data_IF_545698727240
#
_entry.id   IF_545698727240
#
_cell.length_a   1.000
_cell.length_b   1.000
_cell.length_c   1.000
_cell.angle_alpha   90.00
_cell.angle_beta   90.00
_cell.angle_gamma   90.00
#
_symmetry.space_group_name_H-M   'P 1'
#
loop_
_entity.id
_entity.type
_entity.pdbx_description
1 polymer ?
#
# COMPACT_ATOMS: atom_id res chain seq x y z
N UNK A 1 -14.35 -18.41 -12.70
CA UNK A 1 -14.80 -19.65 -11.87
C UNK A 1 -13.44 -19.81 -11.23
N UNK A 2 -12.77 -20.80 -11.30
CA UNK A 2 -11.04 -21.40 -10.83
C UNK A 2 -10.52 -19.93 -9.91
N UNK A 3 -10.52 -18.84 -9.76
CA UNK A 3 -9.51 -17.99 -8.92
C UNK A 3 -10.64 -17.76 -7.70
N UNK A 4 -11.63 -17.86 -7.94
CA UNK A 4 -12.50 -17.75 -7.03
C UNK A 4 -12.78 -18.92 -5.88
N UNK A 5 -13.02 -20.21 -6.56
CA UNK A 5 -12.89 -21.30 -5.92
C UNK A 5 -11.53 -21.34 -4.93
N UNK A 6 -10.53 -21.23 -5.56
CA UNK A 6 -9.18 -21.14 -5.32
C UNK A 6 -8.95 -20.43 -3.89
N UNK A 7 -9.28 -19.20 -4.19
CA UNK A 7 -9.68 -17.71 -2.98
C UNK A 7 -10.20 -18.91 -2.29
N UNK A 8 -11.66 -19.31 -2.06
CA UNK A 8 -12.59 -19.56 -0.83
C UNK A 8 -11.91 -20.94 -0.38
N UNK A 9 -11.18 -21.72 -1.00
CA UNK A 9 -10.28 -22.76 -0.47
C UNK A 9 -8.92 -22.56 0.24
N UNK A 10 -8.55 -22.30 -0.16
CA UNK A 10 -7.11 -21.37 -0.10
C UNK A 10 -6.61 -20.21 0.49
N UNK A 11 -7.83 -18.90 0.84
CA UNK A 11 -7.90 -18.16 1.46
C UNK A 11 -7.38 -17.10 0.57
N UNK A 12 -6.62 -15.78 1.35
CA UNK A 12 -6.30 -14.02 0.68
C UNK A 12 -4.92 -14.96 -0.14
N UNK A 13 -4.35 -15.33 0.10
CA UNK A 13 -2.84 -15.55 -0.55
C UNK A 13 -3.37 -15.50 -1.72
N UNK A 14 -4.56 -16.48 -2.63
CA UNK A 14 -5.05 -16.86 -3.76
C UNK A 14 -4.75 -15.13 -4.77
N UNK A 15 -5.09 -14.44 -4.29
CA UNK A 15 -5.25 -12.77 -4.92
C UNK A 15 -3.95 -12.65 -5.41
N UNK A 16 -2.97 -12.35 -4.03
CA UNK A 16 -1.64 -12.06 -4.32
C UNK A 16 -0.97 -13.31 -5.60
N UNK A 17 -1.19 -14.28 -5.01
CA UNK A 17 -0.77 -15.52 -6.48
C UNK A 17 -0.75 -15.13 -7.50
N UNK A 18 -2.53 -14.80 -8.09
CA UNK A 18 -2.70 -14.58 -9.18
C UNK A 18 -2.01 -13.19 -9.80
N UNK A 19 -2.04 -12.12 -8.67
CA UNK A 19 -1.82 -10.92 -9.32
C UNK A 19 -0.01 -11.29 -9.69
N UNK A 20 0.52 -11.65 -9.04
CA UNK A 20 1.85 -11.98 -9.36
C UNK A 20 1.66 -13.19 -11.04
N UNK A 21 1.22 -13.94 -10.89
CA UNK A 21 0.79 -14.51 -12.44
C UNK A 21 0.86 -13.86 -13.57
N UNK A 22 -0.08 -12.81 -13.45
CA UNK A 22 -0.45 -11.69 -14.29
C UNK A 22 0.73 -11.32 -14.58
N UNK A 23 1.19 -10.61 -13.84
CA UNK A 23 2.72 -9.95 -14.25
C UNK A 23 3.91 -10.72 -14.95
N UNK A 24 3.78 -12.01 -14.39
CA UNK A 24 4.38 -13.22 -14.95
C UNK A 24 4.74 -13.73 -16.12
N UNK A 25 3.32 -14.17 -16.81
CA UNK A 25 2.10 -14.25 -17.81
C UNK A 25 2.91 -13.30 -19.38
N UNK A 26 3.29 -11.69 -19.08
CA UNK A 26 3.32 -10.70 -19.58
C UNK A 26 4.87 -9.96 -19.56
N UNK A 27 5.92 -11.08 -18.39
CA UNK A 27 7.08 -10.16 -17.81
C UNK A 27 8.20 -9.78 -18.93
N UNK A 28 8.30 -10.12 -20.20
CA UNK A 28 8.90 -9.53 -20.92
C UNK A 28 8.44 -8.77 -21.95
N UNK A 29 6.79 -8.58 -22.01
CA UNK A 29 6.58 -7.38 -22.27
C UNK A 29 6.94 -5.86 -21.58
N UNK A 30 6.72 -6.10 -19.83
CA UNK A 30 7.22 -5.70 -18.91
C UNK A 30 7.78 -4.97 -18.95
N UNK A 31 9.41 -5.87 -18.71
CA UNK A 31 10.16 -5.57 -18.72
C UNK A 31 11.11 -4.66 -19.97
N UNK A 32 10.18 -4.82 -21.11
CA UNK A 32 11.05 -3.87 -22.72
C UNK A 32 9.91 -2.23 -21.94
N UNK A 33 9.07 -1.90 -21.17
CA UNK A 33 8.79 -0.56 -20.72
C UNK A 33 9.88 0.07 -20.07
N UNK A 34 10.52 1.24 -20.35
CA UNK A 34 11.33 1.99 -19.82
C UNK A 34 10.91 3.34 -18.97
N UNK A 35 9.89 3.89 -19.33
CA UNK A 35 9.05 4.93 -18.74
C UNK A 35 7.94 4.82 -17.97
N UNK A 36 7.40 5.45 -16.71
CA UNK A 36 6.39 5.30 -15.41
C UNK A 36 5.04 5.52 -16.45
N UNK A 37 4.81 6.40 -17.82
CA UNK A 37 3.88 6.44 -18.58
C UNK A 37 3.34 5.42 -19.18
N UNK A 38 4.30 4.89 -20.10
CA UNK A 38 4.02 3.41 -20.87
C UNK A 38 3.60 2.32 -19.77
N UNK A 39 4.51 2.29 -18.27
CA UNK A 39 4.18 1.48 -18.20
C UNK A 39 2.72 1.53 -17.27
N UNK A 40 2.01 2.51 -17.06
CA UNK A 40 0.70 2.75 -16.34
C UNK A 40 -0.01 2.34 -17.55
N UNK A 41 0.05 3.05 -18.37
CA UNK A 41 -1.00 2.60 -19.89
C UNK A 41 -0.80 1.12 -19.87
N UNK A 42 -0.12 0.45 -20.25
CA UNK A 42 0.22 -0.98 -20.40
C UNK A 42 -0.35 -1.74 -19.10
N UNK A 43 -0.39 -1.38 -17.86
CA UNK A 43 -0.90 -1.81 -16.53
C UNK A 43 -2.36 -1.82 -16.64
N UNK A 44 -2.79 -0.58 -17.11
CA UNK A 44 -4.42 -0.60 -17.18
C UNK A 44 -5.16 -1.43 -18.07
N UNK A 45 -4.38 -2.28 -19.59
CA UNK A 45 -5.30 -2.83 -20.43
C UNK A 45 -4.82 -4.35 -20.92
N UNK A 46 -3.00 -4.55 -20.51
CA UNK A 46 -2.70 -5.62 -20.36
C UNK A 46 -3.27 -6.87 -20.13
N UNK A 47 -4.01 -6.97 -18.96
CA UNK A 47 -5.06 -7.88 -17.97
C UNK A 47 -6.03 -7.91 -19.05
N UNK A 48 -6.94 -7.56 -20.40
CA UNK A 48 -7.44 -8.17 -21.12
C UNK A 48 -7.16 -8.77 -22.27
N UNK A 49 -5.68 -8.96 -22.34
CA UNK A 49 -4.99 -9.72 -23.52
C UNK A 49 -4.37 -11.17 -22.76
N UNK A 50 -4.65 -10.94 -21.38
CA UNK A 50 -4.61 -12.85 -20.84
C UNK A 50 -5.59 -13.62 -21.21
N UNK A 51 -5.70 -14.38 -22.05
CA UNK A 51 -7.01 -15.27 -22.61
C UNK A 51 -6.41 -16.59 -22.41
N UNK A 52 -5.65 -17.46 -22.37
CA UNK A 52 -5.06 -18.63 -21.90
C UNK A 52 -5.02 -18.81 -20.21
N UNK A 53 -6.36 -19.16 -20.11
CA UNK A 53 -6.38 -19.53 -18.80
C UNK A 53 -5.91 -20.74 -18.11
N UNK A 54 -5.32 -21.77 -18.79
CA UNK A 54 -4.85 -22.70 -18.35
C UNK A 54 -3.16 -22.44 -18.66
N UNK A 55 -2.62 -21.74 -19.08
CA UNK A 55 -0.91 -21.27 -18.68
C UNK A 55 -1.38 -20.12 -17.72
N UNK A 56 -2.01 -19.46 -17.50
CA UNK A 56 -2.36 -18.27 -16.57
C UNK A 56 -1.83 -19.38 -15.07
N UNK A 57 -2.93 -20.44 -15.03
CA UNK A 57 -3.35 -21.61 -13.74
C UNK A 57 -1.84 -22.24 -13.99
N UNK A 58 -1.34 -22.40 -14.64
CA UNK A 58 -0.02 -23.27 -14.64
C UNK A 58 1.04 -22.45 -14.33
N UNK A 59 1.16 -21.08 -14.26
CA UNK A 59 2.11 -20.19 -13.73
C UNK A 59 1.47 -19.80 -12.21
N UNK A 60 0.23 -19.50 -11.74
CA UNK A 60 -0.25 -19.91 -10.70
C UNK A 60 0.09 -20.83 -9.52
N UNK A 61 0.18 -21.89 -10.05
CA UNK A 61 0.07 -23.30 -9.23
C UNK A 61 1.32 -24.03 -9.48
N UNK A 62 1.71 -23.70 -10.22
CA UNK A 62 3.71 -24.56 -10.33
C UNK A 62 4.42 -23.33 -10.26
N UNK A 63 4.57 -22.63 -11.24
CA UNK A 63 5.67 -21.64 -11.02
C UNK A 63 6.12 -21.18 -9.80
N UNK A 64 4.59 -20.47 -9.41
CA UNK A 64 4.63 -19.89 -8.37
C UNK A 64 4.68 -20.33 -6.58
N UNK A 65 4.90 -21.98 -6.34
CA UNK A 65 4.58 -22.71 -5.42
C UNK A 65 6.26 -23.04 -5.51
N UNK A 66 6.34 -22.76 -3.89
CA UNK A 66 5.15 -22.67 -3.06
C UNK A 66 5.22 -21.05 -2.62
N UNK A 67 3.91 -20.81 -2.04
CA UNK A 67 3.17 -19.15 -2.03
C UNK A 67 3.02 -19.07 -0.70
N UNK A 68 3.57 -19.29 0.54
CA UNK A 68 3.40 -19.42 1.60
C UNK A 68 2.72 -17.93 2.27
N UNK A 69 1.75 -18.00 2.91
CA UNK A 69 0.91 -17.16 3.72
C UNK A 69 1.45 -16.52 4.99
N UNK A 70 2.92 -17.02 5.35
CA UNK A 70 3.71 -16.14 6.69
C UNK A 70 4.31 -15.28 5.82
N UNK A 71 4.59 -15.26 4.62
CA UNK A 71 5.42 -14.32 3.83
C UNK A 71 4.56 -12.79 3.78
N UNK A 72 3.04 -13.14 3.43
CA UNK A 72 2.14 -12.02 3.36
C UNK A 72 1.78 -11.27 4.43
N UNK A 73 1.75 -12.31 5.33
CA UNK A 73 1.69 -11.11 6.96
C UNK A 73 2.94 -10.81 7.43
N UNK A 74 3.59 -11.22 7.24
CA UNK A 74 5.25 -10.78 7.71
C UNK A 74 5.57 -9.37 6.36
N UNK A 75 5.43 -8.81 5.61
CA UNK A 75 4.72 -8.39 4.78
C UNK A 75 4.19 -6.83 5.16
N UNK A 76 2.92 -7.84 5.84
CA UNK A 76 1.15 -7.08 6.84
C UNK A 76 1.87 -6.15 7.30
N UNK A 77 2.83 -7.29 8.25
CA UNK A 77 3.13 -6.90 9.70
C UNK A 77 4.18 -5.08 9.93
N UNK A 78 5.34 -5.53 8.55
CA UNK A 78 6.27 -4.91 8.53
C UNK A 78 5.67 -3.42 7.85
N UNK A 79 4.82 -3.66 6.68
CA UNK A 79 4.12 -1.74 6.26
C UNK A 79 3.23 -1.60 7.38
N UNK A 80 2.39 -1.98 8.39
CA UNK A 80 1.52 -1.87 9.02
C UNK A 80 1.87 -1.10 9.88
N UNK A 81 3.51 -1.35 10.72
CA UNK A 81 4.29 -1.06 12.02
C UNK A 81 4.75 0.49 11.07
N UNK A 82 4.80 0.72 10.00
CA UNK A 82 5.67 2.09 8.99
C UNK A 82 4.47 2.64 9.44
N UNK A 83 3.25 2.35 8.51
CA UNK A 83 2.32 3.38 8.57
C UNK A 83 1.89 3.92 10.43
N UNK A 84 1.87 2.81 11.46
CA UNK A 84 1.62 3.54 12.21
C UNK A 84 2.40 4.58 13.57
N UNK A 85 3.47 4.34 12.65
CA UNK A 85 4.97 5.17 12.37
C UNK A 85 4.26 6.40 12.79
N UNK A 86 4.55 6.34 11.30
CA UNK A 86 3.94 7.84 10.30
C UNK A 86 2.33 8.81 11.21
N UNK A 87 1.42 7.97 11.63
CA UNK A 87 0.60 8.79 12.50
C UNK A 87 1.04 8.92 13.88
N UNK A 88 1.89 8.20 14.23
CA UNK A 88 2.30 8.87 15.60
C UNK A 88 2.91 9.90 15.80
N UNK A 89 3.99 10.22 14.96
CA UNK A 89 4.88 10.92 14.52
C UNK A 89 3.61 12.51 13.96
N UNK A 90 2.88 12.44 13.09
CA UNK A 90 1.42 13.35 12.77
C UNK A 90 0.88 13.72 14.22
N UNK A 91 0.49 13.13 14.35
CA UNK A 91 -0.15 13.60 15.91
C UNK A 91 0.81 13.59 16.97
N UNK A 92 1.51 13.72 17.14
CA UNK A 92 2.79 14.36 18.02
C UNK A 92 2.84 16.00 17.84
N UNK A 93 3.15 16.26 16.22
CA UNK A 93 3.47 17.80 15.48
C UNK A 93 1.80 18.04 15.21
N UNK A 94 0.82 17.52 15.38
CA UNK A 94 -0.57 18.61 15.75
C UNK A 94 -0.71 18.54 17.06
N UNK A 95 -0.24 18.25 18.19
CA UNK A 95 -0.39 18.53 19.56
C UNK A 95 1.04 19.52 19.58
N UNK A 96 2.16 19.57 19.57
CA UNK A 96 3.27 20.77 19.50
C UNK A 96 2.34 21.77 19.19
N UNK A 97 2.09 21.62 17.83
CA UNK A 97 1.70 23.07 17.10
C UNK A 97 0.37 23.48 17.86
N UNK A 98 -0.58 22.76 18.73
CA UNK A 98 -1.76 23.22 19.11
C UNK A 98 -1.25 23.99 20.92
N UNK A 99 -0.16 23.21 21.25
CA UNK A 99 0.58 23.71 22.38
C UNK A 99 0.93 25.07 22.57
N UNK A 100 1.87 25.15 21.37
CA UNK A 100 2.52 26.54 20.71
C UNK A 100 1.57 27.57 20.52
N UNK A 101 0.33 27.38 20.03
CA UNK A 101 -0.53 28.07 19.50
C UNK A 101 -1.38 28.43 20.89
N UNK A 102 -1.54 27.77 21.66
CA UNK A 102 -2.18 27.74 23.03
C UNK A 102 -1.12 29.12 23.99
N UNK A 103 0.05 28.65 24.16
CA UNK A 103 0.63 29.15 24.42
C UNK A 103 1.17 31.18 24.17
N UNK A 104 0.88 31.19 23.05
CA UNK A 104 0.98 32.25 22.02
C UNK A 104 -0.27 33.07 22.42
N UNK A 105 -1.24 33.04 22.79
CA UNK A 105 -2.46 33.13 23.03
C UNK A 105 -2.61 34.12 24.27
N UNK A 106 -2.13 33.06 25.49
CA UNK A 106 -1.45 33.19 26.74
C UNK A 106 -1.19 34.37 27.34
N UNK A 107 -0.06 34.10 26.57
CA UNK A 107 1.39 35.13 26.61
C UNK A 107 1.06 36.51 26.15
N UNK A 108 0.04 36.72 24.98
CA UNK A 108 -0.47 37.93 24.30
C UNK A 108 -1.70 38.65 25.40
N UNK A 109 -2.25 37.64 26.05
CA UNK A 109 -3.34 38.07 26.94
C UNK A 109 -2.50 38.67 28.16
N UNK A 110 -1.62 37.77 28.77
CA UNK A 110 -0.91 38.56 29.67
C UNK A 110 -0.43 40.04 29.59
N UNK A 111 0.22 39.96 28.56
CA UNK A 111 1.13 41.01 28.08
C UNK A 111 -0.24 42.60 28.37
N UNK A 112 -1.55 42.38 27.94
CA UNK A 112 -2.49 43.23 27.81
C UNK A 112 -3.07 43.50 29.31
N UNK A 113 -3.29 42.78 30.10
CA UNK A 113 -3.41 43.24 31.40
C UNK A 113 -2.27 43.82 32.45
N UNK A 114 -1.22 43.73 31.90
CA UNK A 114 0.12 44.47 32.74
C UNK A 114 0.19 46.02 31.73
N UNK A 115 -0.55 46.08 30.90
CA UNK A 115 -0.87 47.65 30.12
C UNK A 115 -2.10 48.78 30.74
N UNK A 116 -2.91 48.34 31.64
CA UNK A 116 -3.96 48.97 31.79
C UNK A 116 -3.54 49.50 33.45
N UNK A 117 -2.24 48.83 34.13
CA UNK A 117 -2.58 49.88 35.52
C UNK A 117 -1.55 50.80 35.58
N UNK A 118 -1.23 51.79 34.10
CA UNK A 118 -0.27 52.60 34.24
C UNK A 118 -0.69 54.57 34.48
#
# INVERSE_FOLDING_TARGET
FKIWDSFLYEGPKVIFRFALALFKYKEEEILKLQDSTSIFKYLRSFTRTVLDARKLMGIAFRDLNPFPLRQIRNRRAFHLEKVRLELLELEAMREDFLRERGTDLEKRDLISEDEEDG
#
